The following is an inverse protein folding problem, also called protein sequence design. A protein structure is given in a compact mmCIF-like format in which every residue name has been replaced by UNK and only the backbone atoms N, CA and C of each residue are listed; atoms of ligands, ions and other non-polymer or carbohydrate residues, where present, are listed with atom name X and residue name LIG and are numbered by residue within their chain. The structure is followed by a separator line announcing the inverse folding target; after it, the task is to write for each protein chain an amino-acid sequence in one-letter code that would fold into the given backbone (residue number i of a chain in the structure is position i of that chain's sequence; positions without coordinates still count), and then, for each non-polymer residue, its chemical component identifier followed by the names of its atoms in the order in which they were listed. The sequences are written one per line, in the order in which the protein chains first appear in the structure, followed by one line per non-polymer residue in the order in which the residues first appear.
data_IF_296223983204
#
_entry.id   IF_296223983204
#
_cell.length_a   1.000
_cell.length_b   1.000
_cell.length_c   1.000
_cell.angle_alpha   90.00
_cell.angle_beta   90.00
_cell.angle_gamma   90.00
#
_symmetry.space_group_name_H-M   'P 1'
#
loop_
_entity.id
_entity.type
_entity.pdbx_description
1 polymer ?
#
# COMPACT_ATOMS: atom_id res chain seq x y z
N UNK A 1 -18.75 -9.58 18.86
CA UNK A 1 -19.19 -11.11 19.43
C UNK A 1 -18.75 -11.78 19.36
N UNK A 2 -18.28 -13.11 20.70
CA UNK A 2 -16.97 -13.70 20.46
C UNK A 2 -17.63 -14.95 19.53
N UNK A 3 -16.69 -15.48 18.97
CA UNK A 3 -16.65 -16.62 17.42
C UNK A 3 -15.01 -17.01 16.92
N UNK A 4 -14.54 -18.07 17.95
CA UNK A 4 -13.08 -18.34 17.67
C UNK A 4 -13.25 -19.31 16.15
N UNK A 5 -13.72 -18.83 15.10
CA UNK A 5 -12.87 -19.45 14.03
C UNK A 5 -11.05 -18.72 14.02
N UNK A 6 -10.16 -19.81 13.98
CA UNK A 6 -9.04 -19.40 14.32
C UNK A 6 -7.91 -18.48 13.08
N UNK A 7 -8.38 -17.25 12.34
CA UNK A 7 -7.46 -16.36 11.33
C UNK A 7 -8.07 -15.04 11.90
N UNK A 8 -6.89 -14.23 12.37
CA UNK A 8 -7.20 -12.98 12.81
C UNK A 8 -6.93 -12.01 11.49
N UNK A 9 -7.08 -12.55 10.08
CA UNK A 9 -6.55 -11.94 8.98
C UNK A 9 -7.08 -10.46 8.75
N UNK A 10 -6.04 -10.13 8.05
CA UNK A 10 -5.88 -8.56 7.67
C UNK A 10 -6.10 -8.68 6.18
N UNK A 11 -7.51 -7.96 6.04
CA UNK A 11 -7.13 -7.32 4.40
C UNK A 11 -5.96 -6.51 4.41
N UNK A 12 -4.82 -6.63 2.80
CA UNK A 12 -3.81 -6.35 2.90
C UNK A 12 -3.64 -4.78 2.86
N UNK A 13 -3.02 -4.02 3.58
CA UNK A 13 -2.97 -2.76 4.17
C UNK A 13 -1.69 -1.88 4.01
N UNK A 14 -1.94 -0.94 3.82
CA UNK A 14 -0.49 0.11 3.68
C UNK A 14 -1.23 1.29 5.07
N UNK A 15 -0.16 1.38 5.93
CA UNK A 15 -0.78 2.40 6.87
C UNK A 15 0.66 3.18 7.18
N UNK A 16 0.81 3.87 7.60
CA UNK A 16 1.71 5.60 8.18
C UNK A 16 2.34 5.01 10.03
N UNK A 17 3.35 5.03 9.96
CA UNK A 17 3.73 4.81 11.78
C UNK A 17 3.50 6.08 12.01
N UNK A 18 3.16 5.86 13.95
CA UNK A 18 3.22 7.05 14.40
C UNK A 18 4.46 8.09 14.15
N UNK A 19 4.09 9.31 14.55
CA UNK A 19 5.49 10.06 14.66
C UNK A 19 6.56 10.43 13.65
N UNK A 20 6.50 9.44 12.46
CA UNK A 20 7.50 9.54 11.44
C UNK A 20 6.98 9.30 10.14
N UNK A 21 5.67 9.11 10.41
CA UNK A 21 5.02 8.60 8.48
C UNK A 21 5.63 8.07 7.72
N UNK A 22 6.25 6.98 8.53
CA UNK A 22 7.03 5.93 7.84
C UNK A 22 6.23 4.75 7.09
N UNK A 23 6.33 4.56 6.27
CA UNK A 23 4.72 3.65 5.16
C UNK A 23 5.16 1.88 5.86
N UNK A 24 4.49 1.78 6.18
CA UNK A 24 4.33 -0.13 6.29
C UNK A 24 3.15 -1.01 5.92
N UNK A 25 3.70 -1.79 5.15
CA UNK A 25 3.06 -2.55 3.96
C UNK A 25 2.75 -4.06 4.85
N UNK A 26 1.57 -4.55 4.83
CA UNK A 26 1.31 -5.85 5.90
C UNK A 26 0.67 -6.51 4.80
N UNK A 27 0.09 -7.76 5.47
CA UNK A 27 -0.49 -8.86 4.56
C UNK A 27 -0.68 -9.77 5.80
N UNK A 28 -1.81 -10.74 5.64
CA UNK A 28 -1.91 -12.66 6.54
C UNK A 28 -1.36 -12.96 5.31
N UNK A 29 -0.50 -14.18 6.08
CA UNK A 29 -0.07 -15.26 6.26
C UNK A 29 -0.40 -16.21 6.75
N UNK A 30 -0.43 -17.58 6.06
CA UNK A 30 0.15 -19.27 6.99
C UNK A 30 0.44 -18.61 8.24
N UNK A 31 0.09 -18.69 9.59
CA UNK A 31 0.39 -19.04 11.00
C UNK A 31 1.04 -17.35 11.41
N UNK A 32 0.92 -16.58 10.44
CA UNK A 32 1.01 -14.68 10.69
C UNK A 32 0.17 -13.71 10.22
N UNK A 33 -1.02 -13.47 10.70
CA UNK A 33 -1.31 -12.42 10.06
C UNK A 33 -1.22 -11.16 10.29
N UNK A 34 0.15 -10.82 11.07
CA UNK A 34 0.38 -9.38 10.89
C UNK A 34 1.86 -9.63 10.21
N UNK A 35 1.89 -10.09 9.14
CA UNK A 35 2.96 -9.95 8.28
C UNK A 35 3.33 -8.80 7.57
N UNK A 36 3.92 -7.91 8.37
CA UNK A 36 4.51 -6.54 7.21
C UNK A 36 6.04 -6.61 6.76
N UNK A 37 6.34 -5.09 6.32
CA UNK A 37 7.52 -4.84 6.14
C UNK A 37 7.77 -2.98 6.45
N UNK A 38 8.74 -2.85 6.85
CA UNK A 38 8.88 -1.11 6.95
C UNK A 38 9.90 -0.89 5.68
N UNK A 39 9.62 0.22 4.92
CA UNK A 39 10.93 1.10 4.60
C UNK A 39 11.36 1.67 5.65
N UNK A 40 12.90 2.27 5.53
CA UNK A 40 13.60 3.12 6.69
C UNK A 40 12.98 4.41 6.53
N UNK A 41 12.66 4.88 5.45
CA UNK A 41 12.78 6.48 4.55
C UNK A 41 10.92 6.79 5.88
N UNK A 42 11.23 8.03 6.08
CA UNK A 42 10.20 8.81 6.57
C UNK A 42 9.36 9.56 5.40
N UNK A 43 8.31 10.00 5.15
CA UNK A 43 7.58 10.90 4.29
C UNK A 43 7.74 12.05 5.34
N UNK A 44 7.80 13.39 4.73
CA UNK A 44 8.32 14.53 5.18
C UNK A 44 6.58 14.93 5.38
N UNK A 45 5.94 15.81 6.33
CA UNK A 45 4.40 16.36 6.13
C UNK A 45 4.44 17.67 4.92
N UNK A 46 3.52 17.62 4.54
CA UNK A 46 2.84 19.14 3.48
C UNK A 46 3.29 18.48 2.38
N UNK A 47 3.67 17.49 1.85
CA UNK A 47 4.35 16.79 0.78
C UNK A 47 3.37 16.08 -0.15
N UNK A 48 2.87 16.12 -1.31
CA UNK A 48 2.53 14.84 -2.16
C UNK A 48 3.68 13.49 -2.58
N UNK A 49 2.92 12.85 -2.00
CA UNK A 49 3.76 11.46 -2.54
C UNK A 49 2.77 10.43 -2.89
N UNK A 50 3.74 10.11 -4.41
CA UNK A 50 2.72 8.84 -4.90
C UNK A 50 3.49 7.63 -4.53
N UNK A 51 2.38 6.91 -3.82
CA UNK A 51 2.91 5.12 -3.33
C UNK A 51 1.58 4.40 -3.72
N UNK A 52 2.94 3.04 -4.13
CA UNK A 52 2.15 1.77 -4.81
C UNK A 52 2.52 0.96 -3.84
N UNK A 53 1.61 0.24 -3.15
CA UNK A 53 1.87 -0.80 -2.53
C UNK A 53 1.45 -2.42 -3.83
N UNK A 54 2.38 -3.00 -4.00
CA UNK A 54 2.35 -4.13 -4.78
C UNK A 54 2.39 -5.77 -3.88
N UNK A 55 1.55 -6.58 -4.19
CA UNK A 55 1.61 -7.96 -3.05
C UNK A 55 1.17 -9.18 -4.49
N UNK A 56 1.98 -10.12 -4.73
CA UNK A 56 1.91 -10.74 -5.27
C UNK A 56 2.36 -12.38 -4.97
N UNK A 57 1.90 -13.48 -5.31
CA UNK A 57 2.16 -14.63 -4.55
C UNK A 57 2.70 -15.76 -5.76
N UNK A 58 2.67 -14.75 -7.28
CA UNK A 58 3.46 -15.69 -7.82
C UNK A 58 4.85 -15.53 -7.89
N UNK A 59 4.99 -14.04 -7.95
CA UNK A 59 6.24 -13.60 -7.48
C UNK A 59 7.13 -13.12 -6.02
N UNK A 60 6.36 -14.08 -5.37
CA UNK A 60 6.63 -14.06 -3.72
C UNK A 60 7.32 -12.92 -2.94
N UNK A 61 6.57 -11.85 -3.30
CA UNK A 61 6.43 -10.46 -3.33
C UNK A 61 5.30 -9.45 -2.08
N UNK A 62 6.47 -8.61 -1.67
CA UNK A 62 5.49 -7.60 -1.40
C UNK A 62 6.04 -6.52 -1.60
N UNK A 63 5.92 -5.86 -2.10
CA UNK A 63 6.82 -4.07 -2.49
C UNK A 63 6.32 -2.89 -2.70
N UNK A 64 6.39 -1.90 -1.72
CA UNK A 64 6.36 -0.98 -1.50
C UNK A 64 7.43 0.39 -2.90
N UNK A 65 6.69 1.47 -3.35
CA UNK A 65 7.26 2.16 -4.39
C UNK A 65 6.79 3.72 -3.94
N UNK A 66 7.62 4.69 -3.60
CA UNK A 66 7.70 6.07 -3.58
C UNK A 66 7.96 6.86 -5.03
N UNK A 67 7.41 7.84 -5.58
CA UNK A 67 7.29 8.10 -6.28
C UNK A 67 7.43 7.18 -7.83
N UNK A 68 7.13 6.51 -7.95
CA UNK A 68 7.72 5.40 -9.14
C UNK A 68 8.70 4.69 -8.59
N UNK A 69 9.65 4.59 -7.68
CA UNK A 69 10.58 3.98 -7.37
C UNK A 69 10.20 3.13 -6.17
N UNK A 70 10.80 1.74 -6.89
CA UNK A 70 11.45 0.72 -5.86
C UNK A 70 11.61 0.82 -4.39
N UNK A 71 11.21 1.50 -3.15
CA UNK A 71 11.87 1.63 -1.41
C UNK A 71 12.25 0.91 -0.91
N UNK A 72 11.12 -0.87 -1.06
CA UNK A 72 11.64 -1.77 -0.35
C UNK A 72 10.67 -2.80 -0.68
N UNK A 73 10.92 -4.10 -0.28
CA UNK A 73 10.57 -5.14 -0.70
C UNK A 73 10.14 -6.20 0.84
N UNK A 74 9.57 -7.09 0.66
CA UNK A 74 9.65 -8.39 1.77
C UNK A 74 9.55 -9.50 1.25
N UNK A 75 10.17 -10.69 0.99
CA UNK A 75 9.84 -11.64 0.57
C UNK A 75 8.31 -12.47 0.88
N UNK A 76 7.36 -12.90 0.67
CA UNK A 76 5.98 -13.63 1.01
C UNK A 76 5.49 -14.63 0.28
N UNK A 77 4.58 -15.80 1.42
CA UNK A 77 3.94 -16.61 0.72
C UNK A 77 2.90 -16.68 1.82
N UNK A 78 2.03 -17.85 1.01
CA UNK A 78 0.86 -18.32 1.13
C UNK A 78 -0.09 -16.92 1.76
N UNK A 79 -0.02 -15.90 1.00
CA UNK A 79 -1.33 -14.85 1.49
C UNK A 79 -2.12 -15.33 1.77
N UNK A 80 -2.96 -14.60 2.54
CA UNK A 80 -4.67 -14.94 2.82
C UNK A 80 -5.32 -13.47 2.55
N UNK A 81 -6.53 -13.95 2.17
CA UNK A 81 -7.23 -12.69 1.88
C UNK A 81 -8.59 -12.96 2.99
N UNK A 82 -8.99 -11.79 3.17
CA UNK A 82 -10.62 -11.85 3.79
C UNK A 82 -11.55 -10.96 3.00
N UNK A 83 -12.67 -10.96 3.08
CA UNK A 83 -13.76 -10.54 2.63
C UNK A 83 -14.26 -9.26 3.64
N UNK A 84 -13.50 -8.82 4.55
CA UNK A 84 -13.98 -7.81 5.50
C UNK A 84 -13.93 -6.29 4.42
N UNK A 85 -14.74 -5.49 4.17
CA UNK A 85 -14.49 -3.81 3.85
C UNK A 85 -13.29 -3.44 3.83
N UNK A 86 -12.87 -2.97 2.37
CA UNK A 86 -11.58 -2.07 2.04
C UNK A 86 -12.13 -0.38 3.14
N UNK A 87 -10.63 -0.69 3.83
CA UNK A 87 -11.00 1.00 4.71
C UNK A 87 -9.98 2.27 3.79
N UNK A 88 -10.35 3.60 3.83
CA UNK A 88 -9.44 4.03 3.69
C UNK A 88 -9.34 5.31 4.53
N UNK A 89 -8.30 5.74 4.60
CA UNK A 89 -8.19 6.58 6.09
C UNK A 89 -8.80 6.90 7.06
N UNK A 90 -9.23 5.59 7.57
CA UNK A 90 -10.06 5.22 8.78
C UNK A 90 -9.65 3.79 9.49
N UNK A 91 -9.07 3.99 10.83
CA UNK A 91 -9.18 2.82 11.42
C UNK A 91 -10.20 3.06 12.82
N UNK A 92 -10.33 1.51 12.96
CA UNK A 92 -11.51 1.09 13.98
C UNK A 92 -10.24 1.08 15.49
N UNK A 93 -9.32 0.72 15.42
CA UNK A 93 -8.10 0.74 16.23
C UNK A 93 -7.20 1.33 16.33
N UNK A 94 -7.17 2.50 15.24
CA UNK A 94 -5.66 3.54 15.91
C UNK A 94 -5.90 4.55 15.28
N UNK A 95 -5.41 5.68 15.01
CA UNK A 95 -5.83 6.86 14.76
C UNK A 95 -5.79 7.20 13.18
N UNK A 96 -7.35 7.52 13.10
CA UNK A 96 -7.69 8.04 11.15
C UNK A 96 -6.48 8.71 10.67
N UNK A 97 -6.18 8.16 9.01
CA UNK A 97 -5.44 9.37 8.78
C UNK A 97 -5.19 10.66 8.92
N UNK A 98 -4.41 11.58 8.88
CA UNK A 98 -4.45 13.29 9.12
C UNK A 98 -3.35 13.56 7.52
N UNK A 99 -4.36 13.32 7.14
CA UNK A 99 -3.94 14.29 5.63
C UNK A 99 -4.50 14.17 4.67
N UNK A 100 -4.59 14.28 3.10
CA UNK A 100 -5.07 14.59 2.32
C UNK A 100 -4.81 13.67 0.95
N UNK A 101 -5.55 13.11 0.64
CA UNK A 101 -5.31 11.48 -0.20
C UNK A 101 -6.31 12.16 -2.31
N UNK A 102 -5.33 11.40 -3.08
CA UNK A 102 -5.80 11.98 -4.35
C UNK A 102 -5.56 10.47 -5.91
N UNK A 103 -6.55 10.48 -6.74
CA UNK A 103 -6.08 9.53 -7.16
C UNK A 103 -5.85 8.22 -6.65
N UNK A 104 -6.79 7.74 -5.98
CA UNK A 104 -6.85 6.82 -5.73
C UNK A 104 -7.46 5.00 -6.46
N UNK A 105 -6.48 4.02 -6.67
CA UNK A 105 -6.73 3.43 -7.90
C UNK A 105 -6.66 1.90 -7.09
N UNK A 106 -6.76 0.73 -7.41
CA UNK A 106 -7.04 -0.85 -6.98
C UNK A 106 -7.09 -1.45 -8.12
N UNK A 107 -6.07 -2.46 -7.56
CA UNK A 107 -5.57 -3.80 -9.44
C UNK A 107 -5.81 -5.12 -8.72
N UNK A 108 -6.49 -5.84 -8.85
CA UNK A 108 -6.34 -7.58 -9.05
C UNK A 108 -5.18 -7.65 -9.58
N UNK A 109 -4.74 -7.37 -10.33
CA UNK A 109 -3.28 -7.99 -10.84
C UNK A 109 -2.23 -7.03 -10.64
N UNK A 110 -1.11 -7.43 -10.08
CA UNK A 110 0.04 -7.13 -10.00
C UNK A 110 0.96 -6.23 -11.62
N UNK A 111 1.15 -5.12 -10.77
CA UNK A 111 1.24 -4.00 -11.90
C UNK A 111 2.93 -4.19 -11.96
N UNK A 112 3.74 -4.07 -13.02
CA UNK A 112 5.52 -4.07 -12.82
C UNK A 112 5.71 -2.51 -12.52
N UNK A 113 7.17 -2.53 -12.16
CA UNK A 113 7.70 -1.69 -11.84
C UNK A 113 7.30 -0.25 -13.30
N UNK A 114 7.25 -0.25 -14.52
CA UNK A 114 7.14 0.48 -15.64
C UNK A 114 5.94 0.81 -15.70
N UNK A 115 4.79 0.34 -15.38
CA UNK A 115 3.89 1.03 -15.23
C UNK A 115 3.16 1.83 -14.00
N UNK A 116 4.00 1.57 -12.79
CA UNK A 116 3.77 2.17 -11.73
C UNK A 116 4.50 3.37 -11.94
N UNK A 117 5.85 3.45 -12.44
CA UNK A 117 6.48 4.99 -12.60
C UNK A 117 5.65 5.04 -13.60
N UNK A 118 4.58 4.90 -14.93
CA UNK A 118 4.23 5.78 -15.36
C UNK A 118 2.99 5.99 -15.01
N UNK A 119 2.58 5.52 -13.82
CA UNK A 119 1.48 5.88 -12.98
C UNK A 119 1.71 7.60 -12.59
N UNK A 120 2.53 6.89 -11.64
CA UNK A 120 3.35 8.24 -10.96
C UNK A 120 3.41 9.65 -12.46
N UNK A 121 4.16 9.04 -13.11
CA UNK A 121 4.03 10.47 -14.10
C UNK A 121 2.52 11.26 -14.46
N UNK A 122 1.79 10.07 -15.13
CA UNK A 122 0.45 10.66 -15.38
C UNK A 122 0.00 11.46 -14.15
N UNK A 123 -0.07 11.04 -12.91
CA UNK A 123 -0.86 11.83 -11.94
C UNK A 123 -0.24 12.73 -11.65
N UNK A 124 1.46 13.56 -11.69
CA UNK A 124 1.63 14.59 -11.75
C UNK A 124 1.63 15.45 -13.38
N UNK A 125 1.26 14.70 -14.21
CA UNK A 125 1.44 15.62 -15.61
C UNK A 125 0.22 16.34 -15.56
N UNK A 126 -0.71 16.50 -14.70
CA UNK A 126 -1.92 17.43 -14.71
C UNK A 126 -1.29 18.84 -14.27
N UNK A 127 0.27 18.55 -13.50
CA UNK A 127 0.69 20.23 -12.78
C UNK A 127 1.96 20.45 -14.00
N UNK A 128 2.34 19.23 -14.98
CA UNK A 128 3.52 19.53 -15.80
C UNK A 128 3.14 19.95 -17.43
N UNK A 129 1.89 20.13 -17.38
CA UNK A 129 1.04 20.66 -18.83
C UNK A 129 1.01 19.47 -20.02
N UNK A 130 1.53 17.96 -19.64
CA UNK A 130 1.33 17.06 -20.84
C UNK A 130 -0.55 17.00 -21.27
N UNK A 131 -0.56 17.46 -22.01
CA UNK A 131 -2.12 17.21 -22.61
C UNK A 131 -2.05 15.99 -23.48
N UNK A 132 -2.84 15.22 -22.92
CA UNK A 132 -3.52 13.70 -23.57
C UNK A 132 -3.87 14.47 -25.56
N UNK A 133 -3.01 14.09 -25.85
CA UNK A 133 -2.94 13.54 -27.45
C UNK A 133 -4.04 12.17 -27.84
N UNK A 134 -5.52 12.09 -27.82
CA UNK A 134 -6.14 10.92 -28.48
C UNK A 134 -5.51 10.51 -29.35
#
# INVERSE_FOLDING_TARGET
MIGEDAQQTRTPALWLTPNNSQPCFICSVNNDWNYYGHIKTSLELNKWYHIAYTLSEPQKRMELYVNGELVGYKDVKDIIFNEFPLKIGYSGTFADFQGQMSNFRYYNIHLSDDEIFKDNILCHSNELGFKRAF
#
